data_IF_622980405752
#
_entry.id   IF_622980405752
#
_cell.length_a   1.000
_cell.length_b   1.000
_cell.length_c   1.000
_cell.angle_alpha   90.00
_cell.angle_beta   90.00
_cell.angle_gamma   90.00
#
_symmetry.space_group_name_H-M   'P 1'
#
loop_
_entity.id
_entity.type
_entity.pdbx_description
1 polymer ?
#
# COMPACT_ATOMS: atom_id res chain seq x y z
N UNK A 1 -20.20 -31.74 11.22
CA UNK A 1 -19.98 -32.22 10.42
C UNK A 1 -18.78 -31.03 10.14
N UNK A 2 -17.90 -31.33 9.34
CA UNK A 2 -16.52 -29.69 9.23
C UNK A 2 -17.08 -29.30 7.79
N UNK A 3 -17.44 -28.84 7.41
CA UNK A 3 -17.33 -27.90 5.72
C UNK A 3 -16.17 -27.81 5.72
N UNK A 4 -15.39 -29.09 4.01
CA UNK A 4 -14.86 -29.15 3.80
C UNK A 4 -14.57 -28.32 2.44
N UNK A 5 -13.84 -26.89 2.86
CA UNK A 5 -13.46 -25.78 1.93
C UNK A 5 -12.18 -26.14 1.30
N UNK A 6 -12.46 -26.23 -0.05
CA UNK A 6 -11.39 -26.44 -1.03
C UNK A 6 -10.23 -25.52 -0.58
N UNK A 7 -9.13 -25.42 -0.58
CA UNK A 7 -7.56 -24.45 -0.90
C UNK A 7 -7.47 -23.56 -1.61
N UNK A 8 -8.24 -23.40 -2.74
CA UNK A 8 -8.57 -22.38 -3.52
C UNK A 8 -9.78 -21.17 -3.11
N UNK A 9 -10.80 -21.91 -2.52
CA UNK A 9 -11.68 -21.26 -1.99
C UNK A 9 -11.65 -20.43 -1.07
N UNK A 10 -10.53 -21.16 0.09
CA UNK A 10 -9.98 -20.40 1.04
C UNK A 10 -9.54 -19.12 0.68
N UNK A 11 -8.04 -19.39 -0.32
CA UNK A 11 -7.25 -18.40 -0.62
C UNK A 11 -8.01 -17.17 -1.49
N UNK A 12 -9.13 -17.39 -2.01
CA UNK A 12 -10.35 -16.35 -2.14
C UNK A 12 -10.89 -15.94 -1.55
N UNK A 13 -11.15 -16.78 -0.41
CA UNK A 13 -12.13 -15.69 0.44
C UNK A 13 -11.27 -14.74 1.25
N UNK A 14 -9.73 -15.28 1.81
CA UNK A 14 -8.96 -14.52 2.12
C UNK A 14 -8.56 -13.08 1.61
N UNK A 15 -8.36 -13.27 0.13
CA UNK A 15 -7.94 -12.47 -0.83
C UNK A 15 -8.93 -11.20 -1.04
N UNK A 16 -10.80 -11.35 -1.00
CA UNK A 16 -12.04 -10.74 -0.76
C UNK A 16 -11.93 -10.17 0.32
N UNK A 17 -11.35 -11.06 1.90
CA UNK A 17 -11.82 -10.34 2.94
C UNK A 17 -10.31 -8.91 3.26
N UNK A 18 -9.34 -9.42 2.78
CA UNK A 18 -8.17 -8.10 2.42
C UNK A 18 -8.71 -7.17 1.68
N UNK A 19 -8.87 -7.42 0.38
CA UNK A 19 -9.97 -6.42 -0.50
C UNK A 19 -10.44 -5.49 0.40
N UNK A 20 -11.45 -6.54 0.83
CA UNK A 20 -13.00 -5.41 1.10
C UNK A 20 -12.63 -5.04 2.85
N UNK A 21 -11.61 -4.24 3.33
CA UNK A 21 -11.26 -3.92 4.65
C UNK A 21 -12.07 -2.88 4.91
N UNK A 22 -13.33 -2.10 3.62
CA UNK A 22 -13.83 -1.24 4.69
C UNK A 22 -15.28 -2.08 5.24
N UNK A 23 -15.47 -3.07 4.69
CA UNK A 23 -16.49 -3.97 5.25
C UNK A 23 -15.73 -4.92 6.47
N UNK A 24 -17.14 -4.39 7.45
CA UNK A 24 -17.19 -5.89 8.62
C UNK A 24 -16.74 -7.29 8.18
N UNK A 25 -15.62 -7.94 8.84
CA UNK A 25 -15.46 -9.02 8.63
C UNK A 25 -16.40 -10.49 8.60
N UNK A 26 -17.39 -10.17 9.25
CA UNK A 26 -18.31 -10.81 10.08
C UNK A 26 -19.85 -10.43 8.56
N UNK A 27 -19.62 -9.23 8.19
CA UNK A 27 -20.62 -9.41 7.16
C UNK A 27 -20.08 -9.79 5.77
N UNK A 28 -19.03 -10.54 5.66
CA UNK A 28 -17.90 -10.84 4.49
C UNK A 28 -17.57 -12.38 4.36
N UNK A 29 -17.88 -12.68 5.26
CA UNK A 29 -18.06 -13.90 6.54
C UNK A 29 -19.66 -14.46 5.85
N UNK A 30 -20.84 -13.74 6.34
CA UNK A 30 -22.26 -13.84 5.89
C UNK A 30 -22.58 -13.97 4.55
N UNK A 31 -21.69 -13.45 3.62
CA UNK A 31 -21.45 -13.35 1.82
C UNK A 31 -21.19 -14.32 1.67
N UNK A 32 -19.60 -14.81 1.73
CA UNK A 32 -19.10 -16.28 1.46
C UNK A 32 -19.81 -17.42 1.56
N UNK A 33 -20.87 -17.31 3.02
CA UNK A 33 -21.21 -18.52 3.50
C UNK A 33 -20.58 -19.12 4.55
N UNK A 34 -19.74 -18.38 5.00
CA UNK A 34 -18.23 -19.13 6.36
C UNK A 34 -18.67 -18.39 7.50
N UNK A 35 -18.46 -19.31 8.31
CA UNK A 35 -18.70 -18.97 9.87
C UNK A 35 -17.58 -17.72 10.12
N UNK A 36 -17.25 -16.31 10.45
CA UNK A 36 -16.41 -15.62 10.93
C UNK A 36 -14.92 -15.99 11.10
N UNK A 37 -15.40 -16.80 12.99
CA UNK A 37 -14.03 -17.82 13.72
C UNK A 37 -13.40 -18.59 12.07
N UNK A 38 -13.78 -18.91 11.12
CA UNK A 38 -12.96 -19.71 10.22
C UNK A 38 -12.55 -19.21 9.96
N UNK A 39 -13.01 -18.07 8.99
CA UNK A 39 -12.19 -16.91 8.21
C UNK A 39 -11.66 -16.36 8.71
N UNK A 40 -11.52 -15.54 10.05
CA UNK A 40 -10.54 -15.32 10.94
C UNK A 40 -9.34 -15.92 11.13
N UNK A 41 -9.60 -16.83 11.09
CA UNK A 41 -8.35 -17.98 11.44
C UNK A 41 -8.04 -18.35 10.40
N UNK A 42 -8.59 -18.65 9.49
CA UNK A 42 -8.20 -18.06 7.93
C UNK A 42 -6.95 -17.40 7.78
N UNK A 43 -7.29 -16.22 8.07
CA UNK A 43 -6.50 -14.96 7.62
C UNK A 43 -5.29 -14.70 8.57
N UNK A 44 -5.45 -15.15 10.01
CA UNK A 44 -4.41 -15.51 10.92
C UNK A 44 -3.29 -16.19 10.50
N UNK A 45 -3.92 -17.61 9.68
CA UNK A 45 -2.90 -18.30 9.62
C UNK A 45 -1.97 -18.09 8.43
N UNK A 46 -2.94 -17.60 7.61
CA UNK A 46 -1.88 -16.95 6.50
C UNK A 46 -1.12 -16.14 6.75
N UNK A 47 -1.03 -15.50 8.13
CA UNK A 47 -0.04 -14.43 8.30
C UNK A 47 -0.08 -14.86 9.67
N UNK A 48 1.03 -16.11 10.34
CA UNK A 48 1.55 -16.61 11.21
C UNK A 48 2.58 -15.74 11.73
N UNK A 49 3.12 -15.17 11.20
CA UNK A 49 4.64 -14.10 11.72
C UNK A 49 3.63 -12.71 12.04
N UNK A 50 3.30 -12.64 13.32
CA UNK A 50 3.57 -11.48 14.06
C UNK A 50 3.55 -10.73 13.95
N UNK A 51 3.46 -9.85 12.85
CA UNK A 51 3.45 -8.42 11.97
C UNK A 51 2.20 -7.97 12.00
N UNK A 52 1.58 -6.97 12.52
CA UNK A 52 1.01 -6.34 11.56
C UNK A 52 1.19 -5.13 10.52
N UNK A 53 1.62 -5.47 10.11
CA UNK A 53 2.48 -4.97 8.63
C UNK A 53 0.87 -6.09 7.48
N UNK A 54 -0.05 -5.30 7.31
CA UNK A 54 -0.80 -5.46 6.12
C UNK A 54 0.35 -5.92 4.99
N UNK A 55 0.07 -6.57 4.68
CA UNK A 55 0.94 -7.23 3.14
C UNK A 55 0.55 -6.46 2.22
N UNK A 56 1.30 -5.21 1.43
CA UNK A 56 0.85 -4.26 0.99
C UNK A 56 0.56 -4.69 -0.01
N UNK A 57 -0.43 -4.93 -1.20
CA UNK A 57 -0.68 -5.98 -2.38
C UNK A 57 0.27 -5.00 -3.46
N UNK A 58 0.93 -6.02 -4.22
CA UNK A 58 2.57 -5.74 -5.31
C UNK A 58 1.82 -4.13 -5.76
N UNK A 59 0.59 -3.68 -5.84
CA UNK A 59 0.47 -2.63 -6.46
C UNK A 59 0.51 -1.08 -5.38
N UNK A 60 -0.07 -1.45 -3.95
CA UNK A 60 0.73 -0.44 -3.05
C UNK A 60 2.11 -0.19 -2.43
N UNK A 61 2.63 -1.40 -3.04
CA UNK A 61 3.92 -1.32 -2.79
C UNK A 61 4.49 -0.61 -4.29
N UNK A 62 4.29 -0.60 -5.16
CA UNK A 62 4.81 0.26 -5.87
C UNK A 62 4.44 1.41 -5.94
N UNK A 63 2.91 1.75 -5.57
CA UNK A 63 2.65 3.17 -4.91
C UNK A 63 3.76 3.59 -4.26
N UNK A 64 4.07 2.85 -2.87
CA UNK A 64 4.95 4.04 -2.16
C UNK A 64 6.48 3.91 -2.45
N UNK A 65 6.77 2.91 -3.11
CA UNK A 65 8.09 3.28 -4.25
C UNK A 65 8.00 4.68 -5.31
N UNK A 66 6.74 4.78 -5.82
CA UNK A 66 6.42 5.83 -6.60
C UNK A 66 6.48 7.01 -6.41
N UNK A 67 5.67 6.87 -5.01
CA UNK A 67 5.82 8.03 -4.07
C UNK A 67 7.05 8.73 -3.63
N UNK A 68 8.17 7.77 -3.03
CA UNK A 68 9.25 7.88 -2.44
C UNK A 68 10.13 8.61 -3.93
N UNK A 69 10.06 8.22 -5.23
CA UNK A 69 11.24 8.52 -6.29
C UNK A 69 9.95 9.83 -6.63
N UNK A 70 9.00 10.10 -6.55
CA UNK A 70 8.40 11.42 -7.15
C UNK A 70 9.14 12.58 -5.67
N UNK A 71 8.75 12.20 -4.97
CA UNK A 71 9.64 13.16 -3.33
C UNK A 71 10.93 13.99 -3.90
N UNK A 72 11.93 12.51 -4.16
CA UNK A 72 12.99 12.51 -4.49
C UNK A 72 13.29 13.39 -5.47
N UNK A 73 12.51 13.33 -6.60
CA UNK A 73 12.57 14.21 -7.57
C UNK A 73 11.83 15.37 -7.63
N UNK A 74 11.04 16.09 -6.84
CA UNK A 74 10.72 17.47 -6.08
C UNK A 74 11.84 18.06 -5.66
N UNK A 75 12.48 17.03 -4.74
CA UNK A 75 13.45 17.60 -3.73
C UNK A 75 14.67 18.26 -4.83
N UNK A 76 14.87 17.42 -5.63
CA UNK A 76 16.38 18.02 -6.73
C UNK A 76 16.07 19.08 -7.52
N UNK A 77 14.34 19.15 -7.94
CA UNK A 77 14.05 19.90 -8.97
C UNK A 77 13.81 21.34 -8.41
N UNK A 78 13.57 21.34 -7.06
CA UNK A 78 13.85 22.56 -6.06
C UNK A 78 14.73 23.15 -5.80
N UNK A 79 15.78 21.62 -5.66
CA UNK A 79 17.33 22.27 -5.22
C UNK A 79 17.77 22.51 -6.78
N UNK A 80 17.95 22.27 -7.99
CA UNK A 80 17.94 22.70 -9.34
C UNK A 80 17.61 24.72 -9.70
N UNK A 81 15.89 24.41 -9.46
CA UNK A 81 15.16 25.70 -9.10
C UNK A 81 16.05 27.08 -8.30
N UNK A 82 16.58 26.79 -7.46
CA UNK A 82 17.13 27.38 -6.44
C UNK A 82 18.34 27.85 -7.34
N UNK A 83 19.39 27.05 -7.17
CA UNK A 83 20.34 27.30 -8.25
C UNK A 83 20.26 27.90 -9.25
N UNK A 84 19.45 27.98 -10.14
CA UNK A 84 19.29 28.23 -11.39
C UNK A 84 18.59 30.16 -11.03
N UNK A 85 17.97 30.66 -9.96
CA UNK A 85 17.34 31.42 -9.58
C UNK A 85 18.97 32.42 -9.12
N UNK A 86 19.27 31.50 -7.91
CA UNK A 86 20.51 31.77 -7.75
C UNK A 86 21.80 32.65 -8.83
N UNK A 87 21.86 31.83 -9.64
CA UNK A 87 22.67 31.78 -11.03
C UNK A 87 22.28 33.56 -12.04
N UNK A 88 21.17 33.18 -12.11
CA UNK A 88 20.21 34.36 -12.58
C UNK A 88 20.39 35.81 -11.69
N UNK A 89 20.69 35.97 -10.15
CA UNK A 89 20.45 37.41 -9.78
C UNK A 89 22.17 37.19 -9.64
N UNK A 90 22.98 36.63 -9.48
CA UNK A 90 24.35 36.54 -10.25
C UNK A 90 24.60 37.43 -11.08
N UNK A 91 24.66 36.98 -11.67
CA UNK A 91 24.97 37.51 -13.82
C UNK A 91 24.49 38.71 -13.48
N UNK A 92 22.89 39.05 -13.32
CA UNK A 92 22.51 40.75 -13.32
C UNK A 92 23.33 41.50 -11.98
N UNK A 93 23.99 40.92 -11.28
CA UNK A 93 24.51 41.72 -10.00
C UNK A 93 26.11 42.12 -11.10
N UNK A 94 27.26 41.25 -11.64
CA UNK A 94 28.10 41.36 -12.09
C UNK A 94 27.92 42.69 -13.76
N UNK A 95 26.78 42.09 -14.82
CA UNK A 95 26.42 43.19 -15.71
C UNK A 95 26.57 44.81 -15.28
N UNK A 96 26.40 45.02 -14.00
CA UNK A 96 26.29 46.59 -13.50
C UNK A 96 27.56 47.21 -12.89
N UNK A 97 28.40 46.80 -12.91
CA UNK A 97 30.24 47.32 -12.41
C UNK A 97 30.86 47.74 -13.67
#
# INVERSE_FOLDING_TARGET
MAKRFSPEFKQQAIDYALANSHEPLASIAVKLGVGYSTLDKWIRMANPDGSSKRQLTPEQQRILDLEKEVKQLKEANDILKKVHVYFLTDQGKRSTR
#
